data_IF_505525470482
#
_entry.id   IF_505525470482
#
_cell.length_a   1.000
_cell.length_b   1.000
_cell.length_c   1.000
_cell.angle_alpha   90.00
_cell.angle_beta   90.00
_cell.angle_gamma   90.00
#
_symmetry.space_group_name_H-M   'P 1'
#
loop_
_entity.id
_entity.type
_entity.pdbx_description
1 polymer ?
#
# COMPACT_ATOMS: atom_id res chain seq x y z
N UNK A 1 -29.79 -23.55 47.21
CA UNK A 1 -29.33 -23.99 46.43
C UNK A 1 -28.39 -22.75 45.75
N UNK A 2 -27.62 -22.71 45.91
CA UNK A 2 -26.34 -21.67 45.07
C UNK A 2 -26.70 -21.88 43.71
N UNK A 3 -27.21 -20.89 42.69
CA UNK A 3 -26.32 -21.07 41.69
C UNK A 3 -25.32 -20.34 40.99
N UNK A 4 -24.17 -21.11 40.99
CA UNK A 4 -22.87 -20.62 40.58
C UNK A 4 -23.22 -19.97 39.25
N UNK A 5 -23.04 -18.29 39.33
CA UNK A 5 -22.78 -17.64 38.12
C UNK A 5 -21.36 -18.33 37.32
N UNK A 6 -20.92 -19.34 36.51
CA UNK A 6 -19.74 -19.35 36.11
C UNK A 6 -19.36 -18.39 35.21
N UNK A 7 -19.55 -17.16 35.63
CA UNK A 7 -18.47 -16.51 34.11
C UNK A 7 -17.54 -17.24 33.67
N UNK A 8 -17.21 -17.44 32.28
CA UNK A 8 -16.47 -18.04 31.41
C UNK A 8 -15.21 -17.29 31.61
N UNK A 9 -14.03 -16.92 32.14
CA UNK A 9 -12.52 -16.19 31.45
C UNK A 9 -12.46 -16.54 30.92
N UNK A 10 -12.43 -18.21 30.11
CA UNK A 10 -12.01 -18.85 29.01
C UNK A 10 -12.26 -18.04 27.89
N UNK A 11 -13.65 -17.78 27.50
CA UNK A 11 -14.15 -17.24 26.25
C UNK A 11 -13.70 -15.81 25.54
N UNK A 12 -13.50 -14.68 27.15
CA UNK A 12 -12.95 -13.33 26.90
C UNK A 12 -11.52 -13.77 26.69
N UNK A 13 -10.81 -14.27 26.91
CA UNK A 13 -9.88 -14.42 27.06
C UNK A 13 -8.70 -14.96 25.29
N UNK A 14 -9.69 -15.83 25.08
CA UNK A 14 -9.66 -16.66 23.54
C UNK A 14 -10.21 -15.62 22.61
N UNK A 15 -11.38 -14.26 22.94
CA UNK A 15 -11.75 -13.16 21.82
C UNK A 15 -10.15 -12.34 21.78
N UNK A 16 -9.76 -12.30 23.09
CA UNK A 16 -8.53 -10.96 23.13
C UNK A 16 -7.77 -11.53 22.04
N UNK A 17 -7.52 -13.14 22.22
CA UNK A 17 -6.30 -13.58 21.38
C UNK A 17 -6.42 -13.73 19.78
N UNK A 18 -7.55 -13.67 19.40
CA UNK A 18 -8.26 -13.79 18.05
C UNK A 18 -8.05 -12.49 17.87
N UNK A 19 -8.18 -11.28 18.57
CA UNK A 19 -8.26 -10.13 18.20
C UNK A 19 -7.26 -9.76 17.86
N UNK A 20 -6.08 -9.94 18.82
CA UNK A 20 -4.73 -9.65 18.89
C UNK A 20 -3.58 -10.21 17.78
N UNK A 21 -4.28 -11.99 17.27
CA UNK A 21 -3.85 -12.26 16.08
C UNK A 21 -4.12 -11.57 14.96
N UNK A 22 -5.39 -11.64 14.77
CA UNK A 22 -5.65 -10.46 13.26
C UNK A 22 -4.88 -9.41 13.51
N UNK A 23 -4.55 -8.47 14.51
CA UNK A 23 -4.33 -7.23 14.76
C UNK A 23 -2.77 -6.91 14.21
N UNK A 24 -2.20 -8.21 15.15
CA UNK A 24 -0.75 -8.49 14.56
C UNK A 24 -0.65 -8.67 13.16
N UNK A 25 -1.20 -9.95 12.25
CA UNK A 25 -1.19 -10.46 10.95
C UNK A 25 -1.52 -8.50 10.17
N UNK A 26 -2.65 -7.84 10.75
CA UNK A 26 -2.65 -6.92 10.00
C UNK A 26 -1.77 -5.84 9.63
N UNK A 27 -1.09 -5.47 11.06
CA UNK A 27 0.12 -4.87 11.28
C UNK A 27 1.58 -5.32 10.39
N UNK A 28 1.18 -6.43 10.08
CA UNK A 28 2.70 -7.48 9.70
C UNK A 28 2.14 -7.21 7.83
N UNK A 29 1.30 -7.08 7.45
CA UNK A 29 0.80 -7.01 5.95
C UNK A 29 1.49 -5.75 5.85
N UNK A 30 0.28 -4.40 6.59
CA UNK A 30 0.98 -2.90 6.61
C UNK A 30 2.49 -3.00 6.42
N UNK A 31 3.46 -3.65 7.07
CA UNK A 31 4.93 -3.16 7.27
C UNK A 31 5.20 -3.82 5.74
N UNK A 32 4.77 -4.82 5.39
CA UNK A 32 5.38 -5.99 4.44
C UNK A 32 5.27 -4.91 3.08
N UNK A 33 3.61 -4.69 2.91
CA UNK A 33 3.63 -3.37 1.78
C UNK A 33 4.05 -2.13 1.74
N UNK A 34 4.61 -1.85 3.27
CA UNK A 34 5.37 -0.75 3.10
C UNK A 34 6.85 -0.90 2.98
N UNK A 35 6.94 -2.01 3.23
CA UNK A 35 8.54 -2.20 2.42
C UNK A 35 8.78 -2.45 1.03
N UNK A 36 7.70 -2.79 0.89
CA UNK A 36 7.54 -3.08 -0.80
C UNK A 36 7.38 -1.74 -1.53
N UNK A 37 6.19 -0.43 -1.19
CA UNK A 37 6.35 0.30 -1.52
C UNK A 37 7.94 1.13 -1.71
N UNK A 38 8.54 1.37 -0.19
CA UNK A 38 9.84 1.80 -0.59
C UNK A 38 11.15 0.64 -1.40
N UNK A 39 10.92 -0.07 -1.90
CA UNK A 39 11.45 -0.61 -3.06
C UNK A 39 11.36 -0.03 -4.37
N UNK A 40 9.83 -0.76 -4.46
CA UNK A 40 9.47 -0.01 -5.85
C UNK A 40 9.74 1.69 -6.38
N UNK A 41 9.88 2.48 -5.65
CA UNK A 41 10.23 3.74 -5.46
C UNK A 41 11.68 4.11 -4.58
N UNK A 42 13.06 3.58 -5.19
CA UNK A 42 13.87 4.06 -4.29
C UNK A 42 14.28 5.25 -4.75
N UNK A 43 15.14 6.41 -3.92
CA UNK A 43 15.42 7.33 -3.77
C UNK A 43 16.88 7.36 -4.74
N UNK A 44 17.10 7.20 -6.18
CA UNK A 44 18.15 7.30 -6.94
C UNK A 44 19.16 8.50 -6.33
N UNK A 45 20.45 8.24 -5.57
CA UNK A 45 21.89 9.07 -5.27
C UNK A 45 22.26 9.73 -6.35
N UNK A 46 22.90 9.16 -7.70
CA UNK A 46 23.23 9.67 -8.94
C UNK A 46 22.05 10.72 -9.74
N UNK A 47 21.06 11.00 -9.19
CA UNK A 47 19.92 11.79 -9.73
C UNK A 47 19.49 12.70 -8.67
N UNK A 48 20.55 12.62 -7.50
CA UNK A 48 19.72 13.55 -6.53
C UNK A 48 21.62 14.28 -6.46
N UNK A 49 22.14 13.62 -7.12
CA UNK A 49 23.41 14.14 -7.10
C UNK A 49 24.08 15.17 -8.10
N UNK A 50 23.21 14.63 -9.49
CA UNK A 50 22.89 15.63 -10.44
C UNK A 50 21.97 16.92 -10.75
N UNK A 51 21.05 16.55 -9.37
CA UNK A 51 20.13 17.94 -8.87
C UNK A 51 21.04 18.94 -8.14
N UNK A 52 21.88 18.52 -7.41
CA UNK A 52 22.98 18.88 -5.94
C UNK A 52 23.76 19.83 -7.55
N UNK A 53 24.23 18.98 -8.18
CA UNK A 53 25.21 19.80 -9.26
C UNK A 53 25.59 21.28 -9.81
N UNK A 54 26.09 22.15 -9.58
CA UNK A 54 25.38 23.12 -10.44
C UNK A 54 26.91 23.27 -11.88
N UNK A 55 27.04 22.18 -12.47
CA UNK A 55 27.65 22.12 -13.98
C UNK A 55 26.07 21.32 -14.59
N UNK A 56 25.48 20.93 -13.85
CA UNK A 56 24.19 20.19 -14.00
C UNK A 56 23.06 20.99 -14.29
N UNK A 57 23.26 22.79 -14.47
CA UNK A 57 22.29 23.61 -14.12
C UNK A 57 21.94 23.97 -15.60
N UNK A 58 22.28 23.18 -17.28
CA UNK A 58 21.55 22.85 -18.47
C UNK A 58 20.18 22.36 -18.24
N UNK A 59 20.46 20.84 -17.38
CA UNK A 59 20.08 20.32 -17.40
C UNK A 59 18.16 20.43 -16.42
N UNK A 60 18.88 21.14 -15.47
CA UNK A 60 17.55 21.56 -14.95
C UNK A 60 16.93 22.94 -15.02
N UNK A 61 16.80 23.20 -16.35
CA UNK A 61 15.77 24.09 -17.32
C UNK A 61 15.33 23.70 -18.34
N UNK A 62 15.78 21.82 -18.56
CA UNK A 62 15.50 21.22 -19.50
C UNK A 62 13.65 20.96 -18.85
N UNK A 63 12.28 21.20 -19.63
CA UNK A 63 11.64 20.75 -19.08
C UNK A 63 10.64 19.76 -19.12
N UNK A 64 10.68 18.98 -18.28
CA UNK A 64 10.32 17.78 -18.24
C UNK A 64 9.20 16.66 -18.87
N UNK A 65 9.76 15.52 -19.28
CA UNK A 65 9.24 14.75 -20.37
C UNK A 65 9.33 14.88 -21.43
N UNK A 66 10.21 16.11 -22.27
CA UNK A 66 10.79 16.75 -23.03
C UNK A 66 12.01 15.68 -23.30
N UNK A 67 11.91 15.53 -24.85
CA UNK A 67 12.88 14.98 -25.53
C UNK A 67 13.47 15.38 -26.86
N UNK A 68 13.01 17.00 -26.89
CA UNK A 68 13.23 17.96 -27.78
C UNK A 68 14.71 18.55 -27.51
N UNK A 69 15.57 18.69 -28.31
CA UNK A 69 17.00 17.87 -28.97
C UNK A 69 18.13 18.65 -27.51
N UNK A 70 17.83 18.42 -26.53
CA UNK A 70 19.08 18.49 -25.52
C UNK A 70 19.74 17.44 -25.46
N UNK A 71 21.34 18.28 -25.89
CA UNK A 71 22.43 17.20 -26.18
C UNK A 71 22.40 16.51 -24.96
N UNK A 72 22.67 15.32 -24.93
CA UNK A 72 22.86 14.35 -23.62
C UNK A 72 23.98 14.68 -23.11
N UNK A 73 24.11 14.90 -21.25
CA UNK A 73 25.24 15.05 -21.09
C UNK A 73 26.52 14.06 -21.13
N UNK A 74 27.81 14.26 -21.22
CA UNK A 74 28.78 13.49 -21.65
C UNK A 74 29.39 13.30 -20.40
N UNK A 75 29.08 13.94 -19.05
CA UNK A 75 29.33 13.55 -17.47
C UNK A 75 28.42 12.54 -16.63
N UNK A 76 28.73 12.09 -16.79
CA UNK A 76 27.50 10.44 -15.63
C UNK A 76 26.40 10.99 -14.38
N UNK A 77 27.24 12.09 -13.96
CA UNK A 77 26.46 12.51 -13.12
C UNK A 77 24.88 13.65 -13.69
N UNK A 78 25.46 14.00 -14.35
CA UNK A 78 24.27 15.41 -15.60
C UNK A 78 23.68 14.38 -16.17
N UNK A 79 24.08 13.39 -16.66
CA UNK A 79 23.52 11.72 -17.61
C UNK A 79 22.27 11.46 -17.16
N UNK A 80 22.17 11.02 -15.75
CA UNK A 80 21.63 10.47 -14.59
C UNK A 80 20.22 11.37 -14.33
N UNK A 81 20.58 12.77 -13.97
CA UNK A 81 19.61 13.51 -13.94
C UNK A 81 18.61 14.18 -15.03
N UNK A 82 19.36 14.19 -16.62
CA UNK A 82 19.01 14.15 -17.97
C UNK A 82 17.91 13.30 -17.82
N UNK A 83 18.33 11.80 -18.04
CA UNK A 83 17.38 11.08 -18.46
C UNK A 83 16.18 10.57 -17.04
N UNK A 84 16.30 11.02 -16.13
CA UNK A 84 15.24 11.46 -15.24
C UNK A 84 14.35 12.16 -15.62
N UNK A 85 15.00 13.60 -16.05
CA UNK A 85 14.06 15.01 -16.59
C UNK A 85 13.25 14.83 -17.73
N UNK A 86 13.80 13.72 -18.45
CA UNK A 86 13.49 13.50 -20.40
C UNK A 86 12.40 12.31 -20.14
N UNK A 87 12.73 11.37 -19.05
CA UNK A 87 11.55 9.86 -18.97
C UNK A 87 10.04 10.42 -18.44
N UNK A 88 10.58 11.36 -17.01
CA UNK A 88 9.00 11.31 -16.29
C UNK A 88 8.22 12.90 -16.50
N UNK A 89 7.24 13.23 -17.56
CA UNK A 89 6.49 14.05 -17.33
C UNK A 89 6.52 15.36 -16.67
N UNK A 90 6.36 14.95 -14.88
CA UNK A 90 6.68 15.55 -13.88
C UNK A 90 7.42 15.53 -12.87
N UNK A 91 8.89 15.29 -13.75
CA UNK A 91 10.20 15.12 -13.08
C UNK A 91 10.61 16.17 -12.52
N UNK A 92 11.13 16.35 -11.00
CA UNK A 92 11.32 17.59 -10.59
C UNK A 92 12.98 17.93 -10.67
N UNK A 93 12.76 19.50 -10.30
CA UNK A 93 14.34 19.76 -11.00
C UNK A 93 15.00 20.19 -9.67
N UNK A 94 14.55 19.43 -8.57
CA UNK A 94 15.43 19.95 -7.48
C UNK A 94 15.50 18.99 -6.39
N UNK A 95 16.67 18.67 -5.39
CA UNK A 95 16.24 17.57 -4.44
C UNK A 95 15.07 17.03 -3.27
N UNK A 96 15.09 18.28 -3.01
CA UNK A 96 13.71 18.20 -2.30
C UNK A 96 12.12 18.13 -2.92
N UNK A 97 11.69 18.51 -3.76
CA UNK A 97 10.89 18.34 -4.66
C UNK A 97 10.55 16.74 -5.11
N UNK A 98 12.28 16.59 -5.92
CA UNK A 98 12.82 15.17 -5.94
C UNK A 98 12.40 14.16 -4.70
N UNK A 99 13.02 14.53 -3.55
CA UNK A 99 12.25 13.60 -2.38
C UNK A 99 11.03 13.52 -1.90
N UNK A 100 10.26 14.62 -1.51
CA UNK A 100 8.63 14.87 -1.48
C UNK A 100 8.21 13.73 -3.02
N UNK A 101 8.41 14.02 -4.07
CA UNK A 101 7.66 13.39 -4.58
C UNK A 101 7.25 11.48 -4.84
N UNK A 102 8.87 11.38 -4.59
CA UNK A 102 9.35 9.92 -4.09
C UNK A 102 8.38 9.68 -2.93
N UNK A 103 8.08 9.88 -1.85
CA UNK A 103 7.59 10.08 -0.70
C UNK A 103 6.06 10.09 -0.99
N UNK A 104 5.64 10.90 -1.94
CA UNK A 104 4.20 10.73 -1.95
C UNK A 104 3.77 9.33 -2.87
N UNK A 105 4.43 9.08 -3.90
CA UNK A 105 4.58 7.81 -4.25
C UNK A 105 4.30 6.78 -3.93
N UNK A 106 5.71 6.73 -2.40
CA UNK A 106 5.33 5.31 -1.95
C UNK A 106 4.22 5.00 -1.08
N UNK A 107 3.59 6.82 -0.48
CA UNK A 107 2.68 6.99 0.07
C UNK A 107 1.05 6.45 -0.31
N UNK A 108 1.34 6.48 -1.86
CA UNK A 108 -0.50 6.46 -2.72
C UNK A 108 -0.35 5.33 -3.27
N UNK A 109 0.72 4.67 -3.90
CA UNK A 109 0.97 2.94 -3.67
C UNK A 109 0.66 1.85 -2.46
N UNK A 110 1.11 2.80 -1.16
CA UNK A 110 0.68 1.76 -0.18
C UNK A 110 -0.93 1.86 0.00
N UNK A 111 -1.10 3.14 0.04
CA UNK A 111 -2.64 3.42 0.17
C UNK A 111 -3.56 2.80 -0.48
N UNK A 112 -3.26 2.79 -1.75
CA UNK A 112 -4.01 1.98 -3.33
C UNK A 112 -3.75 0.03 -2.46
N UNK A 113 -2.84 0.23 -2.23
CA UNK A 113 -2.66 -1.39 -2.11
C UNK A 113 -3.38 -2.28 -0.83
N UNK A 114 -3.26 -1.44 -0.03
CA UNK A 114 -4.18 -1.58 1.35
C UNK A 114 -5.67 -1.11 1.25
N UNK A 115 -6.03 -0.20 0.55
CA UNK A 115 -7.40 -0.26 0.18
C UNK A 115 -7.68 -1.11 -0.76
N UNK A 116 -7.14 -1.62 -1.67
CA UNK A 116 -7.60 -3.05 -2.54
C UNK A 116 -7.67 -4.18 -1.77
N UNK A 117 -7.03 -4.30 -1.12
CA UNK A 117 -6.57 -5.92 -0.11
C UNK A 117 -8.08 -5.61 0.94
N UNK A 118 -8.33 -4.66 1.88
CA UNK A 118 -9.05 -4.10 2.37
C UNK A 118 -10.69 -4.26 1.83
N UNK A 119 -10.59 -4.10 0.44
CA UNK A 119 -11.83 -3.93 -0.11
C UNK A 119 -12.31 -5.43 -0.26
N UNK A 120 -11.28 -6.16 -1.08
CA UNK A 120 -11.15 -7.55 -1.28
C UNK A 120 -11.97 -8.14 -0.55
N UNK A 121 -10.93 -8.15 1.14
CA UNK A 121 -11.72 -8.95 2.78
C UNK A 121 -12.63 -8.56 2.99
N UNK A 122 -13.78 -7.30 2.85
CA UNK A 122 -14.35 -6.77 2.77
C UNK A 122 -15.93 -7.92 2.17
N UNK A 123 -15.40 -7.73 1.00
CA UNK A 123 -16.25 -8.34 -0.28
C UNK A 123 -16.19 -10.19 -0.01
N UNK A 124 -14.89 -10.60 0.64
CA UNK A 124 -15.20 -12.13 0.72
C UNK A 124 -15.67 -12.58 1.95
N UNK A 125 -15.56 -11.79 3.23
CA UNK A 125 -16.91 -11.82 4.62
C UNK A 125 -17.93 -11.23 4.07
N UNK A 126 -18.48 -10.60 3.06
CA UNK A 126 -19.92 -10.43 2.67
C UNK A 126 -20.21 -11.37 2.13
N UNK A 127 -19.05 -11.91 1.38
CA UNK A 127 -20.25 -13.64 0.54
C UNK A 127 -20.04 -14.85 1.56
N UNK A 128 -18.89 -14.79 2.62
CA UNK A 128 -19.24 -16.09 3.43
C UNK A 128 -20.34 -15.40 4.37
N UNK A 129 -20.85 -14.80 4.62
CA UNK A 129 -22.05 -13.69 5.61
C UNK A 129 -23.99 -14.58 4.99
N UNK A 130 -23.03 -13.93 4.09
CA UNK A 130 -24.75 -14.20 2.77
C UNK A 130 -24.76 -15.59 2.67
N UNK A 131 -23.47 -16.73 2.47
CA UNK A 131 -23.49 -17.98 2.36
C UNK A 131 -24.22 -18.87 3.83
N UNK A 132 -23.75 -18.05 4.63
CA UNK A 132 -24.20 -18.96 6.23
C UNK A 132 -25.38 -18.69 6.71
N UNK A 133 -26.22 -17.01 5.98
CA UNK A 133 -27.47 -17.02 6.14
C UNK A 133 -28.24 -17.77 5.38
N UNK A 134 -28.30 -17.61 4.08
CA UNK A 134 -28.81 -18.57 3.03
C UNK A 134 -28.77 -20.26 3.79
N UNK A 135 -27.74 -20.85 3.97
CA UNK A 135 -27.67 -22.07 4.18
C UNK A 135 -28.92 -22.17 5.39
N UNK A 136 -28.52 -21.56 6.57
CA UNK A 136 -29.32 -21.40 7.78
C UNK A 136 -30.89 -21.14 7.61
N UNK A 137 -31.51 -20.41 6.43
CA UNK A 137 -32.45 -20.59 6.03
C UNK A 137 -33.08 -21.70 5.63
N UNK A 138 -32.50 -22.08 4.70
CA UNK A 138 -32.47 -23.38 3.52
C UNK A 138 -32.70 -24.75 5.13
N UNK A 139 -32.23 -24.54 5.71
CA UNK A 139 -32.04 -25.65 6.87
C UNK A 139 -33.19 -25.79 8.10
N UNK A 140 -33.13 -24.30 8.47
CA UNK A 140 -34.26 -24.18 9.24
C UNK A 140 -35.75 -24.21 8.41
N UNK A 141 -36.28 -23.83 6.96
CA UNK A 141 -37.03 -24.42 6.25
C UNK A 141 -37.30 -25.39 6.16
N UNK A 142 -36.33 -26.64 5.94
CA UNK A 142 -36.22 -27.79 5.81
C UNK A 142 -36.67 -28.74 7.09
N UNK A 143 -36.06 -28.55 8.27
CA UNK A 143 -36.60 -28.79 9.60
C UNK A 143 -38.12 -28.48 9.91
N UNK A 144 -38.25 -27.63 9.52
CA UNK A 144 -40.03 -26.85 9.79
C UNK A 144 -41.11 -27.50 9.16
N UNK A 145 -40.45 -28.02 7.61
CA UNK A 145 -41.16 -29.09 6.71
C UNK A 145 -41.23 -30.65 7.27
N UNK A 146 -39.99 -30.56 7.93
CA UNK A 146 -40.43 -32.75 8.48
C UNK A 146 -40.89 -32.51 9.46
N UNK A 147 -41.27 -31.75 10.27
CA UNK A 147 -42.12 -32.19 11.37
C UNK A 147 -43.63 -31.81 11.78
N UNK A 148 -44.09 -31.50 10.21
CA UNK A 148 -45.48 -31.61 9.94
C UNK A 148 -45.82 -32.73 9.25
#
# INVERSE_FOLDING_TARGET
>A
MNCEYQHEPNRHRRWIRSFQFVALSGLLAAAVTWAGSVYDHPLDAAIMAGMAAPECAGVRKITAGSLLPARQPDDDICRSFFLYRTTFPDATDNERAYVTSIAQDRTDEFRQLIGYASLLSLAAVGVALALALAFRSLHGRYRHSERR
#
